data_IF_240976361288
#
_entry.id   IF_240976361288
#
_cell.length_a   1.000
_cell.length_b   1.000
_cell.length_c   1.000
_cell.angle_alpha   90.00
_cell.angle_beta   90.00
_cell.angle_gamma   90.00
#
_symmetry.space_group_name_H-M   'P 1'
#
loop_
_entity.id
_entity.type
_entity.pdbx_description
1 polymer ?
#
# COMPACT_ATOMS: atom_id res chain seq x y z
N UNK A 1 -2.92 -1.45 -11.08
CA UNK A 1 -1.53 -1.41 -11.44
C UNK A 1 -0.39 -1.01 -9.86
N UNK A 2 0.72 -1.75 -9.89
CA UNK A 2 1.32 -2.08 -8.94
C UNK A 2 2.77 -1.49 -9.35
N UNK A 3 2.90 -0.34 -8.33
CA UNK A 3 4.82 0.12 -8.61
C UNK A 3 5.53 0.05 -7.57
N UNK A 4 6.28 -0.65 -7.55
CA UNK A 4 7.40 -0.94 -6.74
C UNK A 4 9.12 -0.46 -6.71
N UNK A 5 9.05 0.38 -5.26
CA UNK A 5 9.82 1.39 -4.87
C UNK A 5 11.37 0.35 -4.25
N UNK A 6 12.91 0.80 -4.40
CA UNK A 6 13.84 0.35 -3.88
C UNK A 6 14.71 1.66 -3.14
N UNK A 7 15.23 1.49 -2.52
CA UNK A 7 16.04 2.94 -1.90
C UNK A 7 17.34 2.37 -2.58
N UNK A 8 17.86 3.64 -3.20
CA UNK A 8 19.51 3.67 -4.25
C UNK A 8 19.97 4.38 -4.21
N UNK A 9 21.07 4.71 -3.52
CA UNK A 9 21.83 5.52 -2.85
C UNK A 9 21.13 7.60 -2.61
N UNK A 10 20.19 7.10 -1.24
CA UNK A 10 19.08 8.32 -0.72
C UNK A 10 18.17 8.27 -1.75
N UNK A 11 17.52 7.71 -2.97
CA UNK A 11 16.64 8.03 -3.76
C UNK A 11 15.70 6.76 -4.11
N UNK A 12 14.60 7.32 -4.25
CA UNK A 12 13.48 6.07 -4.85
C UNK A 12 13.97 5.25 -6.24
N UNK A 13 14.00 4.21 -6.32
CA UNK A 13 14.14 3.72 -7.76
C UNK A 13 12.80 2.85 -7.88
N UNK A 14 12.15 2.57 -9.29
CA UNK A 14 11.16 1.30 -9.55
C UNK A 14 11.88 0.77 -9.70
N UNK A 15 11.23 -0.79 -9.74
CA UNK A 15 11.44 -1.98 -9.96
C UNK A 15 10.40 -2.29 -10.66
N UNK A 16 10.54 -3.14 -11.78
CA UNK A 16 9.77 -3.82 -12.18
C UNK A 16 9.15 -5.41 -11.40
N UNK A 17 9.73 -5.91 -10.83
CA UNK A 17 9.70 -7.46 -10.51
C UNK A 17 9.69 -7.07 -8.74
N UNK A 18 8.04 -6.97 -8.24
CA UNK A 18 8.17 -6.80 -6.55
C UNK A 18 8.66 -8.17 -6.16
N UNK A 19 8.41 -9.43 -6.14
CA UNK A 19 8.56 -10.48 -5.78
C UNK A 19 10.05 -10.54 -5.53
N UNK A 20 10.90 -10.51 -6.81
CA UNK A 20 12.20 -10.98 -6.84
C UNK A 20 12.49 -9.67 -5.77
N UNK A 21 12.50 -8.74 -5.54
CA UNK A 21 13.08 -7.42 -4.83
C UNK A 21 12.18 -7.44 -3.52
N UNK A 22 11.77 -8.28 -2.75
CA UNK A 22 10.64 -8.38 -1.99
C UNK A 22 11.27 -7.82 -0.52
N UNK A 23 12.53 -8.24 -0.36
CA UNK A 23 13.22 -7.98 0.86
C UNK A 23 13.73 -6.22 0.89
N UNK A 24 13.96 -5.36 -0.22
CA UNK A 24 14.40 -4.05 -0.73
C UNK A 24 13.37 -3.44 -0.72
N UNK A 25 12.42 -3.88 -0.98
CA UNK A 25 11.31 -3.12 -1.54
C UNK A 25 10.71 -2.35 -0.09
N UNK A 26 10.77 -0.64 0.00
CA UNK A 26 10.39 0.22 0.98
C UNK A 26 9.18 1.06 0.42
N UNK A 27 8.37 0.79 -0.68
CA UNK A 27 6.84 1.66 -0.85
C UNK A 27 6.23 0.92 -2.35
N UNK A 28 5.67 0.17 -2.06
CA UNK A 28 4.84 -0.23 -3.15
C UNK A 28 3.33 1.20 -3.38
N UNK A 29 2.79 1.36 -4.84
CA UNK A 29 1.88 2.27 -5.20
C UNK A 29 0.84 1.29 -5.73
N UNK A 30 -0.36 1.54 -5.21
CA UNK A 30 -1.34 0.35 -5.60
C UNK A 30 -2.13 1.99 -6.08
N UNK A 31 -2.56 1.80 -7.65
CA UNK A 31 -3.41 2.90 -8.33
C UNK A 31 -4.64 1.63 -8.64
N UNK A 32 -5.66 1.87 -8.27
CA UNK A 32 -7.15 1.23 -8.58
C UNK A 32 -6.30 -0.22 -8.99
N UNK A 33 -6.24 -1.28 -7.76
CA UNK A 33 -5.65 -2.38 -8.14
C UNK A 33 -6.69 -3.44 -8.57
N UNK A 34 -6.57 -4.58 -8.97
CA UNK A 34 -7.42 -5.74 -9.70
C UNK A 34 -7.12 -6.50 -8.17
N UNK A 35 -8.01 -7.43 -7.66
CA UNK A 35 -7.85 -8.26 -6.66
C UNK A 35 -6.68 -9.02 -6.59
N UNK A 36 -6.51 -9.25 -8.18
CA UNK A 36 -5.28 -10.39 -8.21
C UNK A 36 -4.08 -9.86 -7.79
N UNK A 37 -3.62 -8.30 -7.67
CA UNK A 37 -3.04 -7.46 -7.21
C UNK A 37 -3.20 -7.25 -6.03
N UNK A 38 -3.91 -7.12 -5.39
CA UNK A 38 -4.49 -7.10 -3.87
C UNK A 38 -4.03 -8.65 -3.33
N UNK A 39 -4.18 -9.00 -3.22
CA UNK A 39 -3.62 -10.79 -3.13
C UNK A 39 -2.28 -10.62 -3.01
N UNK A 40 -2.07 -10.42 -3.89
CA UNK A 40 -0.29 -10.44 -3.77
C UNK A 40 0.05 -9.70 -3.34
N UNK A 41 -0.04 -8.52 -2.67
CA UNK A 41 0.86 -7.31 -2.29
C UNK A 41 0.68 -8.08 -0.43
N UNK A 42 -1.30 -8.26 -0.14
CA UNK A 42 -1.41 -9.38 1.14
C UNK A 42 -0.33 -10.10 1.26
N UNK A 43 -0.09 -11.12 0.48
CA UNK A 43 0.08 -12.19 0.86
C UNK A 43 1.98 -11.82 0.83
N UNK A 44 2.34 -11.10 0.59
CA UNK A 44 3.78 -10.34 0.56
C UNK A 44 4.17 -9.25 2.11
N UNK A 45 3.09 -8.43 2.53
CA UNK A 45 3.30 -8.09 3.35
C UNK A 45 2.68 -9.20 4.66
N UNK A 46 1.93 -9.61 4.63
CA UNK A 46 0.90 -10.42 6.16
C UNK A 46 0.05 -9.71 5.91
N UNK A 47 -0.78 -8.19 5.66
CA UNK A 47 -1.56 -7.71 5.96
C UNK A 47 -2.54 -7.73 5.30
N UNK A 48 -3.91 -7.44 5.65
CA UNK A 48 -4.65 -6.89 4.58
C UNK A 48 -4.97 -5.84 4.00
N UNK A 49 -5.22 -5.49 2.84
CA UNK A 49 -5.40 -4.33 2.49
C UNK A 49 -6.60 -3.33 2.63
N UNK A 50 -7.16 -2.44 3.18
CA UNK A 50 -8.41 -1.86 3.52
C UNK A 50 -9.51 -1.66 2.00
N UNK A 51 -10.40 -2.01 2.21
CA UNK A 51 -11.58 -2.35 1.26
C UNK A 51 -11.88 -0.84 1.21
N UNK A 52 -12.44 -0.27 0.11
CA UNK A 52 -13.28 1.07 -0.13
C UNK A 52 -14.30 1.63 0.42
N UNK A 53 -14.88 0.35 1.13
CA UNK A 53 -15.86 0.91 2.38
C UNK A 53 -15.23 1.14 3.68
N UNK A 54 -14.06 0.71 3.98
CA UNK A 54 -13.59 0.82 5.38
C UNK A 54 -13.07 2.00 5.26
N UNK A 55 -12.14 2.36 4.03
CA UNK A 55 -11.55 4.01 3.62
C UNK A 55 -12.60 4.86 4.01
N UNK A 56 -14.10 4.69 3.49
CA UNK A 56 -15.15 5.67 3.21
C UNK A 56 -15.45 6.14 4.72
N UNK A 57 -15.43 5.54 5.75
CA UNK A 57 -15.89 5.20 7.01
C UNK A 57 -14.97 6.93 7.67
N UNK A 58 -15.46 7.95 8.51
CA UNK A 58 -15.28 9.33 9.11
C UNK A 58 -14.48 9.06 10.49
N UNK A 59 -14.80 8.31 10.87
CA UNK A 59 -13.79 8.05 12.62
C UNK A 59 -12.39 7.97 12.81
N UNK A 60 -12.16 8.10 13.64
CA UNK A 60 -10.71 8.65 13.91
C UNK A 60 -10.07 7.02 14.17
N UNK A 61 -10.88 5.84 14.57
CA UNK A 61 -10.35 4.57 14.76
C UNK A 61 -10.78 3.75 13.50
N UNK A 62 -11.21 4.19 12.72
CA UNK A 62 -11.40 3.33 11.17
C UNK A 62 -10.40 4.05 10.35
N UNK A 63 -9.85 5.47 10.34
CA UNK A 63 -8.70 6.03 9.90
C UNK A 63 -7.10 5.59 10.57
N UNK A 64 -6.89 5.81 11.24
CA UNK A 64 -6.03 5.55 12.43
C UNK A 64 -5.65 4.71 13.02
N UNK A 65 -5.16 3.44 12.82
CA UNK A 65 -5.61 2.71 13.10
C UNK A 65 -4.35 1.69 13.24
N UNK A 66 -4.03 0.09 14.24
CA UNK A 66 -2.77 -0.60 14.04
C UNK A 66 -3.50 -2.20 14.16
N UNK A 67 -3.31 -2.81 13.24
CA UNK A 67 -3.62 -4.60 12.28
C UNK A 67 -2.79 -4.85 12.09
N UNK A 68 -2.81 -6.83 12.65
CA UNK A 68 -1.75 -7.50 12.42
C UNK A 68 -0.09 -6.84 12.89
N UNK A 69 -0.11 -6.14 13.66
CA UNK A 69 1.19 -5.51 13.73
C UNK A 69 1.61 -4.59 12.77
N UNK A 70 0.99 -3.89 11.58
CA UNK A 70 0.73 -2.77 10.95
C UNK A 70 0.15 -1.47 10.86
N UNK A 71 0.81 0.05 10.52
CA UNK A 71 -0.31 0.70 10.78
C UNK A 71 -1.18 1.28 9.89
N UNK A 72 -2.24 1.61 9.84
CA UNK A 72 -2.55 1.91 8.77
C UNK A 72 -3.47 3.82 8.68
N UNK A 73 -3.04 4.45 7.74
CA UNK A 73 -3.96 5.86 7.76
C UNK A 73 -4.68 6.21 6.68
N UNK A 74 -5.73 6.61 6.75
CA UNK A 74 -6.33 6.92 5.49
C UNK A 74 -6.90 8.48 5.44
N UNK A 75 -6.14 8.76 4.74
CA UNK A 75 -6.01 10.76 4.17
C UNK A 75 -6.87 10.85 2.95
N UNK A 76 -7.83 11.64 3.50
CA UNK A 76 -8.46 12.49 2.23
C UNK A 76 -7.36 14.13 1.80
N UNK A 77 -7.15 13.62 0.78
CA UNK A 77 -6.35 14.94 -0.31
C UNK A 77 -7.15 15.70 -0.70
N UNK A 78 -6.81 16.92 -0.77
CA UNK A 78 -7.20 17.77 -2.22
C UNK A 78 -6.71 17.45 -3.27
N UNK A 79 -7.88 17.33 -4.36
CA UNK A 79 -7.43 17.32 -6.01
C UNK A 79 -8.00 18.36 -6.72
N UNK A 80 -7.35 18.45 -7.48
CA UNK A 80 -7.45 19.32 -8.78
C UNK A 80 -7.72 18.68 -10.09
N UNK A 81 -9.00 18.28 -10.23
CA UNK A 81 -9.39 17.65 -11.29
C UNK A 81 -10.10 18.30 -12.91
#
# INVERSE_FOLDING_TARGET
MIKAFVVDNDRLRLVDDLVANGDKVVWADLFNPTKDEETAIESWLGVAIPTREEMEEIEISSRLYIEDGAYFMTATLPAQT
#
